data_IF_138180469137
#
_entry.id   IF_138180469137
#
_cell.length_a   1.000
_cell.length_b   1.000
_cell.length_c   1.000
_cell.angle_alpha   90.00
_cell.angle_beta   90.00
_cell.angle_gamma   90.00
#
_symmetry.space_group_name_H-M   'P 1'
#
loop_
_entity.id
_entity.type
_entity.pdbx_description
1 polymer ?
#
# COMPACT_ATOMS: atom_id res chain seq x y z
N UNK A 1 27.59 -65.50 19.32
CA UNK A 1 26.77 -66.81 19.23
C UNK A 1 25.35 -66.63 19.44
N UNK A 2 24.19 -66.53 18.46
CA UNK A 2 24.17 -67.26 17.41
C UNK A 2 22.90 -67.20 16.86
N UNK A 3 22.47 -67.12 16.07
CA UNK A 3 21.03 -67.29 14.61
C UNK A 3 19.83 -67.96 15.69
N UNK A 4 18.87 -67.36 15.15
CA UNK A 4 17.78 -67.80 13.90
C UNK A 4 16.89 -68.87 14.11
N UNK A 5 15.78 -68.85 13.75
CA UNK A 5 14.80 -70.07 13.04
C UNK A 5 13.89 -70.21 13.81
N UNK A 6 12.40 -70.70 13.61
CA UNK A 6 12.12 -71.23 12.54
C UNK A 6 10.57 -71.25 12.45
N UNK A 7 9.58 -71.03 10.79
CA UNK A 7 8.67 -71.80 10.58
C UNK A 7 7.82 -71.90 10.74
N UNK A 8 6.27 -72.14 9.32
CA UNK A 8 6.80 -72.61 8.36
C UNK A 8 5.08 -72.36 7.53
N UNK A 9 4.61 -72.23 6.91
CA UNK A 9 3.75 -73.15 5.49
C UNK A 9 2.50 -72.39 6.18
N UNK A 10 1.90 -71.18 4.21
CA UNK A 10 1.25 -72.33 3.25
C UNK A 10 -0.04 -72.53 3.01
N UNK A 11 -0.54 -72.08 1.69
CA UNK A 11 -1.74 -72.40 0.81
C UNK A 11 -3.43 -71.86 2.03
N UNK A 12 -3.98 -71.31 0.89
CA UNK A 12 -4.20 -71.21 -0.51
C UNK A 12 -5.70 -69.67 -0.61
N UNK A 13 -5.37 -68.73 -1.15
CA UNK A 13 -6.17 -68.19 -2.42
C UNK A 13 -7.89 -68.94 -2.43
N UNK A 14 -8.38 -67.81 -2.45
CA UNK A 14 -9.64 -67.07 -3.08
C UNK A 14 -10.21 -66.11 -2.18
N UNK A 15 -11.09 -65.05 -2.85
CA UNK A 15 -11.27 -64.03 -2.40
C UNK A 15 -10.44 -62.74 -2.60
N UNK A 16 -10.07 -62.04 -3.33
CA UNK A 16 -9.46 -60.66 -3.37
C UNK A 16 -10.00 -59.91 -4.45
N UNK A 17 -11.05 -59.50 -4.99
CA UNK A 17 -11.45 -59.01 -5.34
C UNK A 17 -12.77 -58.12 -5.05
N UNK A 18 -13.89 -58.40 -4.24
CA UNK A 18 -14.93 -57.62 -3.15
C UNK A 18 -14.51 -56.80 -2.68
N UNK A 19 -13.48 -56.90 -1.72
CA UNK A 19 -13.36 -55.69 -0.76
C UNK A 19 -12.06 -54.76 -1.29
N UNK A 20 -11.70 -54.54 -2.61
CA UNK A 20 -10.35 -53.48 -2.87
C UNK A 20 -11.43 -52.51 -3.73
N UNK A 21 -12.89 -52.37 -4.00
CA UNK A 21 -13.56 -51.59 -4.38
C UNK A 21 -14.55 -50.55 -3.56
N UNK A 22 -14.85 -51.46 -2.10
CA UNK A 22 -15.40 -50.46 -0.83
C UNK A 22 -14.65 -49.10 -0.72
N UNK A 23 -13.31 -49.72 0.19
CA UNK A 23 -12.19 -49.04 0.40
C UNK A 23 -11.95 -47.72 -0.22
N UNK A 24 -11.93 -47.86 -1.24
CA UNK A 24 -11.44 -46.99 -2.44
C UNK A 24 -12.55 -45.83 -2.61
N UNK A 25 -13.68 -46.32 -2.66
CA UNK A 25 -15.13 -45.39 -2.42
C UNK A 25 -15.16 -44.65 -1.79
N UNK A 26 -14.67 -44.66 -0.09
CA UNK A 26 -14.92 -44.26 1.39
C UNK A 26 -13.61 -42.82 1.48
N UNK A 27 -12.34 -43.61 0.35
CA UNK A 27 -11.51 -42.41 0.30
C UNK A 27 -11.75 -41.44 -0.67
N UNK A 28 -11.94 -41.93 -2.02
CA UNK A 28 -12.28 -40.56 -2.75
C UNK A 28 -13.17 -39.78 -2.12
N UNK A 29 -14.33 -40.10 -1.86
CA UNK A 29 -15.53 -39.21 -1.29
C UNK A 29 -15.02 -38.24 0.35
N UNK A 30 -13.46 -38.66 1.21
CA UNK A 30 -13.00 -37.99 2.17
C UNK A 30 -11.98 -36.79 1.11
N UNK A 31 -11.68 -37.06 0.40
CA UNK A 31 -10.68 -36.41 -0.29
C UNK A 31 -11.58 -35.39 -1.50
N UNK A 32 -12.57 -35.27 -1.89
CA UNK A 32 -13.37 -34.45 -2.47
C UNK A 32 -14.00 -33.56 -1.42
N UNK A 33 -14.47 -33.19 -0.07
CA UNK A 33 -15.26 -33.08 0.99
C UNK A 33 -14.21 -32.14 1.47
N UNK A 34 -12.38 -32.67 1.62
CA UNK A 34 -11.05 -31.72 1.75
C UNK A 34 -10.95 -30.80 0.79
N UNK A 35 -10.95 -30.91 -0.80
CA UNK A 35 -10.69 -30.29 -1.97
C UNK A 35 -11.97 -29.47 -2.03
N UNK A 36 -12.96 -29.17 -1.59
CA UNK A 36 -14.34 -28.30 -1.75
C UNK A 36 -14.24 -26.90 -0.52
N UNK A 37 -13.26 -27.40 0.47
CA UNK A 37 -12.97 -26.14 1.66
C UNK A 37 -12.18 -25.40 1.52
N UNK A 38 -11.14 -25.52 0.36
CA UNK A 38 -9.71 -24.63 0.49
C UNK A 38 -10.46 -24.09 -1.14
N UNK A 39 -11.86 -23.06 -0.93
CA UNK A 39 -11.63 -22.04 -1.56
C UNK A 39 -11.17 -21.08 -0.46
N UNK A 40 -9.84 -21.04 -0.02
CA UNK A 40 -9.66 -19.88 0.80
C UNK A 40 -9.27 -18.61 -0.47
N UNK A 41 -10.69 -17.84 -0.90
CA UNK A 41 -10.31 -16.49 -1.55
C UNK A 41 -9.21 -15.87 -1.79
N UNK A 42 -7.91 -16.09 -1.69
CA UNK A 42 -7.01 -15.20 -1.77
C UNK A 42 -7.78 -14.08 -1.66
N UNK A 43 -8.21 -12.93 -1.39
CA UNK A 43 -8.30 -11.23 -1.28
C UNK A 43 -6.99 -11.20 -1.70
N UNK A 44 -6.88 -10.99 -3.52
CA UNK A 44 -5.67 -10.27 -3.83
C UNK A 44 -5.51 -9.28 -3.20
N UNK A 45 -4.72 -8.84 -2.48
CA UNK A 45 -4.52 -7.72 -1.80
C UNK A 45 -3.66 -6.86 -3.09
N UNK A 46 -4.35 -5.64 -3.29
CA UNK A 46 -4.14 -5.41 -4.44
C UNK A 46 -2.79 -4.10 -3.98
N UNK A 47 -2.08 -3.60 -4.85
CA UNK A 47 -1.23 -3.19 -5.02
C UNK A 47 -0.84 -2.15 -4.09
N UNK A 48 -1.89 -1.06 -4.39
CA UNK A 48 -2.40 0.14 -3.42
C UNK A 48 -1.51 -0.11 -1.87
N UNK A 49 -2.24 -1.13 -1.20
CA UNK A 49 -2.53 -1.48 -0.08
C UNK A 49 -1.09 -1.08 1.02
N UNK A 50 0.36 -1.03 -0.29
CA UNK A 50 1.99 -1.10 -0.07
C UNK A 50 2.13 0.37 0.93
N UNK A 51 1.35 1.48 0.28
CA UNK A 51 1.28 2.23 0.44
C UNK A 51 0.67 3.32 1.48
N UNK A 52 -0.08 2.33 2.15
CA UNK A 52 -0.98 2.78 3.28
C UNK A 52 -0.32 3.16 4.44
N UNK A 53 -0.19 4.33 5.12
CA UNK A 53 0.72 4.61 6.18
C UNK A 53 2.36 4.67 6.03
N UNK A 54 2.17 5.37 4.64
CA UNK A 54 3.41 5.16 4.75
C UNK A 54 4.01 7.26 4.88
N UNK A 55 4.88 7.62 4.93
CA UNK A 55 4.74 8.92 5.45
C UNK A 55 5.28 9.65 4.21
N UNK A 56 5.05 11.14 4.28
CA UNK A 56 4.40 11.81 2.69
C UNK A 56 5.13 13.07 3.09
N UNK A 57 5.81 13.62 2.51
CA UNK A 57 6.40 15.61 2.54
C UNK A 57 5.87 15.98 1.48
N UNK A 58 4.52 16.72 2.06
CA UNK A 58 3.98 17.80 1.53
C UNK A 58 4.87 18.83 0.57
N UNK A 59 5.65 19.41 1.36
CA UNK A 59 6.51 20.21 0.64
C UNK A 59 7.38 19.80 -0.75
N UNK A 60 8.13 19.05 -0.84
CA UNK A 60 8.62 17.84 -1.70
C UNK A 60 7.87 17.46 -2.49
N UNK A 61 7.19 16.95 -2.83
CA UNK A 61 6.12 16.00 -3.36
C UNK A 61 5.49 16.64 -4.88
N UNK A 62 5.27 16.07 -5.55
CA UNK A 62 4.72 16.24 -7.08
C UNK A 62 4.42 15.17 -7.40
N UNK A 63 2.98 14.88 -7.58
CA UNK A 63 2.29 13.58 -7.96
C UNK A 63 2.84 13.54 -9.94
N UNK A 64 3.11 14.92 -10.20
CA UNK A 64 3.24 14.61 -11.38
C UNK A 64 4.78 14.16 -12.06
N UNK A 65 5.53 14.22 -10.82
CA UNK A 65 7.06 13.46 -10.59
C UNK A 65 7.96 14.65 -10.01
N UNK A 66 9.03 13.85 -10.20
CA UNK A 66 10.39 14.79 -9.84
C UNK A 66 10.90 15.72 -10.99
N UNK A 67 10.49 15.36 -12.20
CA UNK A 67 11.56 15.84 -13.45
C UNK A 67 10.82 15.53 -14.76
N UNK A 68 10.92 16.35 -15.72
CA UNK A 68 10.00 16.29 -16.73
C UNK A 68 10.09 14.72 -17.83
N UNK A 69 11.31 14.13 -17.13
CA UNK A 69 11.77 12.43 -17.60
C UNK A 69 10.76 11.48 -16.81
N UNK A 70 10.67 11.58 -15.50
CA UNK A 70 10.10 10.82 -13.86
C UNK A 70 9.01 11.56 -14.12
N UNK A 71 7.85 10.84 -14.71
CA UNK A 71 6.39 11.32 -14.75
C UNK A 71 5.75 10.34 -13.51
N UNK A 72 4.90 10.61 -12.83
CA UNK A 72 3.94 10.15 -12.41
C UNK A 72 4.63 9.08 -10.86
N UNK A 73 6.08 9.32 -10.42
CA UNK A 73 6.75 9.27 -9.50
C UNK A 73 7.15 9.54 -8.11
N UNK A 74 6.06 10.10 -7.12
CA UNK A 74 6.11 11.45 -6.49
C UNK A 74 7.19 11.07 -4.93
N UNK A 75 7.92 11.81 -5.17
CA UNK A 75 9.42 11.83 -4.42
C UNK A 75 9.11 12.44 -3.15
N UNK A 76 7.58 13.34 -2.76
CA UNK A 76 7.09 13.45 -1.82
C UNK A 76 7.08 12.15 -0.52
N UNK A 77 6.86 10.45 -1.06
CA UNK A 77 6.24 9.36 -0.53
C UNK A 77 7.63 9.08 -0.27
N UNK A 78 7.62 8.51 1.60
CA UNK A 78 8.69 8.03 1.98
C UNK A 78 8.64 6.68 1.53
N UNK A 79 8.70 6.02 0.81
CA UNK A 79 8.98 4.33 0.59
C UNK A 79 9.34 3.26 1.61
N UNK A 80 10.19 3.43 2.30
CA UNK A 80 10.62 3.21 3.26
C UNK A 80 10.20 3.14 4.76
N UNK A 81 9.00 4.07 4.57
CA UNK A 81 9.25 4.48 6.29
C UNK A 81 7.38 4.53 6.49
N UNK A 82 7.22 3.49 6.83
CA UNK A 82 5.61 3.16 7.06
C UNK A 82 5.46 3.29 8.65
N UNK A 83 4.92 4.52 8.87
CA UNK A 83 4.03 4.90 10.52
C UNK A 83 3.21 4.39 10.55
N UNK A 84 2.25 3.90 10.00
CA UNK A 84 1.51 2.81 10.54
C UNK A 84 2.00 0.78 10.72
N UNK A 85 1.95 0.49 11.59
CA UNK A 85 1.80 -1.26 11.80
C UNK A 85 0.90 -1.89 11.19
N UNK A 86 0.81 -2.25 9.83
CA UNK A 86 -0.17 -2.82 9.36
C UNK A 86 0.52 -4.49 9.31
N UNK A 87 0.09 -5.33 10.14
CA UNK A 87 0.12 -6.65 10.34
C UNK A 87 -0.94 -6.93 9.14
N UNK A 88 -0.62 -8.44 8.74
CA UNK A 88 -1.87 -8.80 7.33
C UNK A 88 -3.15 -9.54 8.16
N UNK A 89 -2.90 -9.52 9.80
CA UNK A 89 -4.33 -9.82 10.74
C UNK A 89 -5.10 -8.84 10.94
N UNK A 90 -4.35 -7.62 10.73
CA UNK A 90 -5.34 -6.18 11.31
C UNK A 90 -5.40 -5.59 10.18
N UNK A 91 -5.17 -5.62 9.19
CA UNK A 91 -5.46 -4.58 7.81
C UNK A 91 -6.33 -5.37 6.95
N UNK A 92 -6.93 -6.31 7.07
CA UNK A 92 -9.05 -6.56 6.35
C UNK A 92 -9.86 -5.30 7.54
N UNK A 93 -9.35 -5.24 8.83
CA UNK A 93 -10.15 -4.38 9.89
C UNK A 93 -9.63 -2.83 9.22
N UNK A 94 -8.59 -2.51 8.96
CA UNK A 94 -8.16 -1.44 9.30
C UNK A 94 -7.76 -0.48 7.91
N UNK A 95 -8.13 -1.27 6.69
CA UNK A 95 -7.95 -1.05 5.20
C UNK A 95 -9.21 -1.11 4.55
N UNK A 96 -9.98 -0.43 4.18
CA UNK A 96 -11.29 -0.69 3.24
C UNK A 96 -10.82 -0.55 1.62
N UNK A 97 -10.99 -1.63 1.27
CA UNK A 97 -10.62 -1.44 -0.08
C UNK A 97 -11.57 -1.69 -1.53
N UNK A 98 -12.24 -0.27 -1.85
CA UNK A 98 -13.20 -0.84 -3.33
C UNK A 98 -12.31 -0.74 -4.35
N UNK A 99 -12.27 -2.13 -4.39
CA UNK A 99 -10.83 -2.87 -5.77
C UNK A 99 -12.55 -2.86 -6.74
N UNK A 100 -12.12 -2.59 -8.12
CA UNK A 100 -12.62 -2.76 -9.07
C UNK A 100 -11.96 -3.79 -10.06
N UNK A 101 -12.92 -4.56 -10.45
CA UNK A 101 -12.04 -5.75 -10.98
C UNK A 101 -11.66 -5.56 -12.54
N UNK A 102 -11.91 -4.33 -13.50
CA UNK A 102 -11.11 -3.64 -14.47
C UNK A 102 -11.06 -2.03 -13.92
N UNK A 103 -9.76 -1.93 -14.50
CA UNK A 103 -9.33 -0.60 -14.44
C UNK A 103 -10.58 0.21 -15.19
N UNK A 104 -10.66 1.79 -14.28
CA UNK A 104 -11.59 2.41 -15.12
C UNK A 104 -10.58 3.73 -15.89
N UNK A 105 -10.96 3.92 -17.21
CA UNK A 105 -10.00 4.94 -17.43
C UNK A 105 -10.48 6.40 -17.72
N UNK A 106 -10.09 7.16 -16.77
CA UNK A 106 -10.40 8.50 -17.00
C UNK A 106 -9.29 9.37 -18.10
N UNK A 107 -9.37 10.38 -18.56
CA UNK A 107 -9.11 11.53 -19.11
C UNK A 107 -9.28 12.81 -18.77
N UNK A 108 -8.27 13.65 -18.51
CA UNK A 108 -8.60 14.56 -17.93
C UNK A 108 -7.31 15.78 -18.69
N UNK A 109 -7.93 16.99 -18.65
CA UNK A 109 -7.06 18.46 -19.07
C UNK A 109 -7.58 19.20 -18.32
N UNK A 110 -6.20 19.54 -17.71
CA UNK A 110 -5.88 20.66 -17.08
C UNK A 110 -4.97 22.08 -17.70
N UNK A 111 -5.18 23.07 -16.97
CA UNK A 111 -4.25 24.68 -17.86
C UNK A 111 -3.88 25.04 -16.60
N UNK A 112 -2.46 25.16 -16.52
CA UNK A 112 -2.07 26.25 -15.49
C UNK A 112 -0.71 27.46 -16.30
N UNK A 113 -1.28 28.19 -15.29
CA UNK A 113 -0.52 29.53 -15.86
C UNK A 113 0.53 30.32 -15.16
N UNK A 114 0.20 29.63 -13.84
CA UNK A 114 1.39 30.48 -12.94
C UNK A 114 1.90 28.90 -11.95
N UNK A 115 2.60 29.28 -11.05
CA UNK A 115 2.90 28.29 -10.19
C UNK A 115 1.70 28.16 -9.11
N UNK A 116 0.89 28.93 -8.76
CA UNK A 116 -0.33 29.04 -8.14
C UNK A 116 -1.35 28.59 -8.39
N UNK A 117 -1.31 28.25 -10.30
CA UNK A 117 -2.65 27.50 -10.32
C UNK A 117 -1.78 25.86 -10.89
N UNK A 118 -0.50 25.74 -10.58
CA UNK A 118 0.02 24.59 -10.81
C UNK A 118 -0.08 23.87 -9.62
N UNK A 119 0.46 25.08 -8.24
CA UNK A 119 -0.02 24.07 -6.41
C UNK A 119 -1.59 23.65 -6.79
N UNK A 120 -2.82 24.63 -7.12
CA UNK A 120 -4.16 24.25 -6.73
C UNK A 120 -4.33 23.27 -7.84
N UNK A 121 -3.69 22.91 -9.04
CA UNK A 121 -4.00 21.68 -9.63
C UNK A 121 -3.74 20.53 -9.00
N UNK A 122 -2.53 19.93 -8.67
CA UNK A 122 -1.87 19.16 -7.96
C UNK A 122 -2.73 19.12 -6.52
N UNK A 123 -3.32 19.75 -5.51
CA UNK A 123 -3.70 19.29 -4.18
C UNK A 123 -5.51 19.45 -4.73
N UNK A 124 -6.15 19.11 -5.90
CA UNK A 124 -7.24 18.68 -6.54
C UNK A 124 -6.56 17.25 -6.13
N UNK A 125 -6.26 16.07 -6.18
CA UNK A 125 -5.60 15.08 -5.63
C UNK A 125 -5.45 15.00 -4.34
N UNK A 126 -5.20 15.81 -3.56
CA UNK A 126 -4.89 15.49 -1.96
C UNK A 126 -6.07 15.79 -1.41
N UNK A 127 -6.50 14.98 -0.25
CA UNK A 127 -7.25 15.32 1.02
C UNK A 127 -6.22 15.30 2.36
N UNK A 128 -6.25 16.67 2.68
CA UNK A 128 -5.44 16.24 3.76
C UNK A 128 -6.37 17.18 4.99
N UNK A 129 -6.22 16.63 6.36
CA UNK A 129 -6.99 17.04 7.68
C UNK A 129 -5.87 16.86 9.15
N UNK A 130 -6.33 18.15 10.03
CA UNK A 130 -5.75 18.08 11.43
C UNK A 130 -5.61 19.66 11.83
N UNK A 131 -4.54 19.84 12.77
CA UNK A 131 -4.16 21.25 13.03
C UNK A 131 -3.53 21.98 12.48
N UNK A 132 -2.52 21.33 12.05
CA UNK A 132 -1.56 21.53 11.28
C UNK A 132 -1.32 21.98 9.20
N UNK A 133 -2.53 21.70 9.08
CA UNK A 133 -3.19 21.49 7.56
C UNK A 133 -3.08 23.01 6.68
N UNK A 134 -3.51 23.63 8.16
CA UNK A 134 -3.73 25.83 7.26
C UNK A 134 -2.40 26.26 7.02
N UNK A 135 -1.64 25.89 7.98
CA UNK A 135 -0.21 26.05 8.08
C UNK A 135 0.80 26.11 7.05
N UNK A 136 0.49 24.57 6.53
CA UNK A 136 1.38 23.66 5.66
C UNK A 136 1.23 23.94 4.65
N UNK A 137 -0.24 24.11 3.86
CA UNK A 137 -1.23 23.65 2.70
C UNK A 137 -0.06 24.57 1.41
N UNK A 138 -0.23 26.18 1.66
CA UNK A 138 0.13 27.05 0.87
C UNK A 138 1.66 27.04 0.89
N UNK A 139 2.47 26.31 1.45
CA UNK A 139 3.62 25.80 1.01
C UNK A 139 3.83 24.16 0.10
N UNK A 140 2.46 23.76 -0.06
CA UNK A 140 2.81 22.34 -0.86
C UNK A 140 3.04 22.26 -1.92
N UNK A 141 3.85 21.21 -2.56
CA UNK A 141 4.65 21.03 -3.87
C UNK A 141 5.63 22.39 -3.80
N UNK A 142 5.80 23.25 -3.26
CA UNK A 142 6.61 24.21 -3.64
C UNK A 142 8.31 24.26 -3.52
N UNK A 143 8.93 23.27 -2.78
CA UNK A 143 10.35 22.54 -2.88
C UNK A 143 10.10 21.53 -3.47
N UNK A 144 9.78 21.09 -4.59
CA UNK A 144 9.88 20.17 -5.08
C UNK A 144 10.25 20.74 -6.69
N UNK A 145 11.53 19.74 -7.78
CA UNK A 145 12.13 20.79 -8.37
C UNK A 145 11.18 20.79 -9.82
N UNK A 146 9.85 20.33 -10.31
CA UNK A 146 9.19 20.37 -11.04
C UNK A 146 8.65 21.67 -11.11
N UNK A 147 8.03 22.11 -9.34
CA UNK A 147 7.37 22.87 -9.45
C UNK A 147 8.62 24.10 -9.26
N UNK A 148 9.21 24.02 -9.40
CA UNK A 148 10.63 25.48 -9.26
C UNK A 148 10.68 25.19 -11.32
N UNK A 149 10.46 24.31 -11.40
CA UNK A 149 10.65 24.66 -13.07
C UNK A 149 9.25 25.49 -13.96
N UNK A 150 8.07 24.99 -13.24
CA UNK A 150 6.74 25.68 -13.85
C UNK A 150 7.34 27.15 -13.20
N UNK A 151 7.19 27.49 -12.09
CA UNK A 151 7.52 28.18 -11.68
C UNK A 151 8.84 29.47 -12.56
N UNK A 152 9.53 29.33 -12.90
CA UNK A 152 10.47 29.68 -13.58
C UNK A 152 10.02 29.80 -14.79
N UNK A 153 9.35 28.75 -15.84
CA UNK A 153 8.77 29.11 -16.87
C UNK A 153 7.88 30.19 -17.24
N UNK A 154 6.81 30.05 -16.23
CA UNK A 154 5.70 30.22 -16.51
C UNK A 154 5.49 31.94 -15.98
N UNK A 155 6.73 32.43 -15.15
CA UNK A 155 6.84 33.42 -14.85
C UNK A 155 7.74 34.32 -15.51
N UNK A 156 9.08 33.79 -15.98
CA UNK A 156 10.53 34.34 -16.28
C UNK A 156 9.70 34.28 -18.26
N UNK A 157 9.28 33.24 -18.74
CA UNK A 157 9.28 33.10 -20.41
C UNK A 157 7.90 33.01 -20.62
N UNK A 158 6.86 33.06 -19.76
CA UNK A 158 5.19 33.58 -19.72
C UNK A 158 4.96 32.33 -20.22
N UNK A 159 5.14 30.91 -20.09
CA UNK A 159 4.65 29.59 -20.97
C UNK A 159 3.29 29.28 -19.75
N UNK A 160 2.27 28.93 -20.81
CA UNK A 160 1.18 28.50 -20.40
C UNK A 160 1.19 26.83 -20.61
N UNK A 161 0.64 26.19 -19.22
CA UNK A 161 1.15 24.85 -19.80
C UNK A 161 0.01 23.89 -20.02
N UNK A 162 -0.73 23.13 -20.75
CA UNK A 162 -1.77 22.24 -20.45
C UNK A 162 -1.38 20.77 -20.48
N UNK A 163 -1.82 20.25 -19.51
CA UNK A 163 -1.79 19.00 -19.07
C UNK A 163 -3.09 17.80 -19.58
N UNK A 164 -2.30 16.92 -19.89
CA UNK A 164 -2.99 15.97 -20.48
C UNK A 164 -2.86 14.44 -19.96
N UNK A 165 -3.88 14.14 -18.93
CA UNK A 165 -3.81 12.99 -18.26
C UNK A 165 -4.74 11.92 -18.71
N UNK A 166 -4.30 10.71 -18.54
CA UNK A 166 -4.67 9.64 -18.85
C UNK A 166 -4.76 8.39 -17.70
N UNK A 167 -5.84 8.49 -16.37
CA UNK A 167 -5.39 7.72 -15.38
C UNK A 167 -5.80 6.16 -15.27
N UNK A 168 -5.22 5.30 -15.40
CA UNK A 168 -6.33 3.80 -15.57
C UNK A 168 -6.50 4.13 -13.93
N UNK A 169 -7.87 3.49 -13.36
CA UNK A 169 -8.14 3.24 -11.85
C UNK A 169 -8.86 2.46 -12.01
N UNK A 170 -7.97 1.15 -11.11
CA UNK A 170 -8.07 -0.43 -10.35
C UNK A 170 -8.63 -0.21 -9.34
N UNK A 171 -9.29 1.15 -8.32
CA UNK A 171 -10.37 1.41 -7.30
C UNK A 171 -9.48 1.85 -5.84
N UNK A 172 -10.15 2.02 -4.87
CA UNK A 172 -9.37 2.81 -4.06
C UNK A 172 -9.38 1.93 -2.87
N UNK A 173 -7.87 2.51 -2.45
CA UNK A 173 -7.39 1.35 -1.00
C UNK A 173 -7.49 3.08 0.05
N UNK A 174 -7.99 2.73 1.17
CA UNK A 174 -7.53 3.57 2.47
C UNK A 174 -7.58 3.03 3.66
N UNK A 175 -7.11 3.70 4.27
CA UNK A 175 -7.08 3.48 5.43
C UNK A 175 -8.41 4.23 6.57
N UNK A 176 -9.46 3.49 7.63
CA UNK A 176 -10.43 3.33 8.35
C UNK A 176 -10.17 4.71 9.54
N UNK A 177 -10.75 5.66 9.07
CA UNK A 177 -10.62 6.79 10.27
C UNK A 177 -12.30 7.23 10.15
N UNK A 178 -12.27 7.81 11.45
CA UNK A 178 -11.66 7.69 12.90
C UNK A 178 -11.87 6.11 13.57
N UNK A 179 -10.77 5.91 14.39
CA UNK A 179 -11.04 4.82 14.92
C UNK A 179 -12.21 4.21 15.44
N UNK A 180 -12.85 3.27 14.60
CA UNK A 180 -13.89 2.38 15.48
C UNK A 180 -13.64 1.46 15.91
N UNK A 181 -11.88 0.76 16.46
CA UNK A 181 -11.04 0.32 17.12
C UNK A 181 -9.67 0.97 17.62
N UNK A 182 -9.33 1.63 18.42
CA UNK A 182 -8.46 2.31 19.06
C UNK A 182 -7.40 1.32 19.01
N UNK A 183 -7.39 0.15 19.60
CA UNK A 183 -6.47 -0.62 20.21
C UNK A 183 -5.67 -1.49 18.81
N UNK A 184 -6.19 -1.53 17.71
CA UNK A 184 -5.62 -1.60 16.09
C UNK A 184 -4.72 -0.86 15.88
N UNK A 185 -5.28 0.67 16.20
CA UNK A 185 -4.48 1.21 15.22
C UNK A 185 -2.83 1.40 15.90
N UNK A 186 -1.83 0.38 15.60
CA UNK A 186 -0.77 0.58 15.74
C UNK A 186 0.19 1.86 14.93
N UNK A 187 1.48 2.54 15.51
CA UNK A 187 2.09 2.59 15.01
C UNK A 187 3.50 2.02 14.65
N UNK A 188 4.41 1.75 13.80
CA UNK A 188 5.67 1.03 13.69
C UNK A 188 6.62 1.71 14.80
N UNK A 189 7.62 0.55 15.17
CA UNK A 189 8.22 0.30 16.56
C UNK A 189 9.29 1.76 15.79
N UNK A 190 9.78 1.51 14.48
CA UNK A 190 10.84 2.81 14.19
C UNK A 190 10.24 3.85 14.00
N UNK A 191 8.99 4.68 14.15
CA UNK A 191 8.53 5.68 13.81
C UNK A 191 8.78 5.99 15.36
N UNK A 192 7.75 5.51 16.42
CA UNK A 192 7.54 5.36 17.34
C UNK A 192 8.89 5.72 18.13
N UNK A 193 9.97 5.05 18.07
CA UNK A 193 11.31 4.83 18.55
C UNK A 193 11.91 6.78 17.64
N UNK A 194 11.82 6.83 16.65
CA UNK A 194 12.12 7.86 16.19
C UNK A 194 11.64 9.28 16.72
N UNK A 195 10.11 9.62 17.33
CA UNK A 195 9.38 10.49 18.35
C UNK A 195 9.86 10.18 19.55
N UNK A 196 9.94 9.10 20.10
CA UNK A 196 10.74 9.42 21.57
C UNK A 196 12.02 9.54 21.33
N UNK A 197 12.94 9.63 20.18
CA UNK A 197 14.30 10.79 20.75
C UNK A 197 14.15 11.95 20.45
N UNK A 198 12.80 12.89 19.72
CA UNK A 198 12.47 14.33 20.02
C UNK A 198 12.49 15.09 21.46
N UNK A 199 13.03 15.91 20.96
CA UNK A 199 13.35 16.75 22.57
C UNK A 199 11.85 17.35 22.89
N UNK A 200 11.74 17.01 24.30
CA UNK A 200 10.46 18.11 24.66
C UNK A 200 10.11 19.19 24.29
N UNK A 201 11.39 19.92 24.35
CA UNK A 201 11.03 21.34 24.02
C UNK A 201 11.54 21.89 22.43
N UNK A 202 10.93 22.21 21.49
CA UNK A 202 10.86 22.34 20.29
C UNK A 202 12.47 23.21 19.84
N UNK A 203 13.40 21.66 19.08
CA UNK A 203 14.41 21.81 18.85
C UNK A 203 14.48 21.94 17.14
N UNK A 204 14.99 23.41 16.39
CA UNK A 204 14.47 23.03 14.76
C UNK A 204 15.34 21.82 13.84
N UNK A 205 16.54 21.86 14.78
CA UNK A 205 17.47 20.86 13.80
C UNK A 205 17.01 19.19 14.17
N UNK A 206 16.98 18.66 15.03
CA UNK A 206 15.69 17.43 15.86
C UNK A 206 14.73 17.30 14.77
N UNK A 207 13.93 18.50 14.87
CA UNK A 207 12.35 18.28 14.00
C UNK A 207 12.57 18.16 12.58
N UNK A 208 13.41 18.94 12.50
CA UNK A 208 14.08 18.69 10.57
C UNK A 208 14.54 17.43 10.20
N UNK A 209 15.61 17.29 10.69
CA UNK A 209 15.59 15.37 10.54
C UNK A 209 14.65 14.89 10.68
N UNK A 210 13.62 14.72 11.53
CA UNK A 210 12.52 13.52 11.51
C UNK A 210 11.58 14.16 10.50
N UNK A 211 11.33 15.15 10.52
CA UNK A 211 10.74 15.24 8.85
C UNK A 211 10.62 15.20 7.40
N UNK A 212 12.67 15.47 7.05
CA UNK A 212 13.39 15.24 6.06
C UNK A 212 13.03 13.66 6.52
N UNK A 213 13.40 12.72 7.40
CA UNK A 213 13.06 11.35 7.52
C UNK A 213 11.77 10.67 7.17
N UNK A 214 10.81 11.12 8.03
CA UNK A 214 9.42 10.75 7.70
C UNK A 214 8.10 11.25 7.21
N UNK A 215 8.30 12.69 6.97
CA UNK A 215 7.23 13.56 5.93
C UNK A 215 6.63 14.54 7.36
N UNK A 216 5.81 14.88 6.46
CA UNK A 216 4.96 16.32 7.24
C UNK A 216 3.63 15.88 7.86
#
# INVERSE_FOLDING_TARGET
>A
MSLYWCKLSILLNLNCLCFKVLFIGCTILVLLTILTLYDVGSAQYGDGTRFIGLGYNILIGNPDGGDHSQTGIDIGIKSTRHIFKLTPDKASQLIEMDGRTHCTTHTSKSVFYDAKSYQKYLLGDFVTFGPGNSSIMPYAFTASTFFKDIEHMTKDKQDVYRDDITVCNEGRTRYILPPTYPNLHEISPEFASAVCQLPVEYNQDAYRLFLDKWGT
#
